data_IF_458910217560
#
_entry.id   IF_458910217560
#
_cell.length_a   1.000
_cell.length_b   1.000
_cell.length_c   1.000
_cell.angle_alpha   90.00
_cell.angle_beta   90.00
_cell.angle_gamma   90.00
#
_symmetry.space_group_name_H-M   'P 1'
#
loop_
_entity.id
_entity.type
_entity.pdbx_description
1 polymer ?
#
# COMPACT_ATOMS: atom_id res chain seq x y z
N UNK A 1 -13.13 -9.47 -10.47
CA UNK A 1 -12.29 -9.29 -8.97
C UNK A 1 -11.57 -7.81 -9.34
N UNK A 2 -11.47 -7.24 -7.79
CA UNK A 2 -10.58 -6.03 -7.93
C UNK A 2 -8.96 -5.97 -8.51
N UNK A 3 -8.20 -5.27 -9.13
CA UNK A 3 -7.11 -5.81 -9.25
C UNK A 3 -6.16 -4.93 -8.75
N UNK A 4 -5.07 -4.99 -8.10
CA UNK A 4 -3.99 -4.38 -7.29
C UNK A 4 -2.55 -4.59 -8.39
N UNK A 5 -2.41 -3.21 -8.39
CA UNK A 5 -0.81 -3.31 -9.44
C UNK A 5 0.27 -2.19 -8.87
N UNK A 6 1.18 -2.35 -8.80
CA UNK A 6 2.57 -1.22 -8.53
C UNK A 6 3.02 -0.93 -9.77
N UNK A 7 3.71 0.22 -9.80
CA UNK A 7 4.54 1.20 -10.65
C UNK A 7 5.88 1.28 -9.46
N UNK A 8 6.77 0.73 -9.84
CA UNK A 8 8.49 1.30 -9.65
C UNK A 8 8.58 2.48 -9.70
N UNK A 9 8.82 3.84 -8.70
CA UNK A 9 9.60 4.27 -8.69
C UNK A 9 10.98 4.62 -9.19
N UNK A 10 11.84 4.04 -7.77
CA UNK A 10 13.08 3.79 -7.57
C UNK A 10 13.04 1.93 -6.77
N UNK A 11 14.48 2.00 -6.28
CA UNK A 11 14.25 0.62 -5.71
C UNK A 11 13.72 0.24 -4.68
N UNK A 12 13.20 1.28 -3.50
CA UNK A 12 13.10 1.30 -2.39
C UNK A 12 11.45 1.50 -2.64
N UNK A 13 10.77 2.50 -3.18
CA UNK A 13 9.77 3.19 -3.77
C UNK A 13 8.92 2.92 -4.92
N UNK A 14 7.34 2.23 -4.99
CA UNK A 14 6.10 1.79 -5.81
C UNK A 14 5.22 2.49 -5.03
N UNK A 15 4.02 2.96 -6.29
CA UNK A 15 2.90 3.69 -6.07
C UNK A 15 2.26 2.61 -6.32
N UNK A 16 0.94 2.35 -5.42
CA UNK A 16 -0.10 1.50 -5.70
C UNK A 16 -1.05 1.93 -6.37
N UNK A 17 -1.94 0.89 -7.02
CA UNK A 17 -3.13 1.12 -7.80
C UNK A 17 -4.09 0.05 -7.57
N UNK A 18 -5.41 0.53 -7.28
CA UNK A 18 -6.35 -0.27 -7.37
C UNK A 18 -7.29 -0.31 -8.57
N UNK A 19 -7.68 -0.91 -9.29
CA UNK A 19 -8.46 -0.61 -10.20
C UNK A 19 -7.93 0.21 -11.48
N UNK A 20 -6.83 0.23 -11.50
CA UNK A 20 -6.20 1.78 -12.33
C UNK A 20 -6.15 2.77 -11.54
N UNK A 21 -7.03 3.25 -10.32
CA UNK A 21 -6.72 4.54 -9.89
C UNK A 21 -5.21 4.20 -8.45
N UNK A 22 -5.02 5.79 -8.79
CA UNK A 22 -3.66 5.60 -7.68
C UNK A 22 -4.68 5.69 -5.87
N UNK A 23 -4.13 4.37 -5.13
CA UNK A 23 -4.61 4.86 -4.16
C UNK A 23 -3.29 4.94 -2.64
N UNK A 24 -2.22 4.73 -3.14
CA UNK A 24 -1.34 5.27 -1.96
C UNK A 24 -0.03 4.52 -2.81
N UNK A 25 1.05 3.83 -1.49
CA UNK A 25 2.44 4.43 -1.84
C UNK A 25 3.31 3.32 -0.94
N UNK A 26 3.90 2.46 -1.83
CA UNK A 26 5.00 1.22 -1.17
C UNK A 26 6.87 1.84 -0.88
N UNK A 27 6.32 1.56 0.26
CA UNK A 27 8.21 1.73 0.56
C UNK A 27 8.77 0.65 0.97
N UNK A 28 9.72 -0.29 0.60
CA UNK A 28 10.68 -1.01 1.35
C UNK A 28 11.78 -0.18 2.52
N UNK A 29 11.83 -0.52 3.47
CA UNK A 29 12.80 -0.16 4.51
C UNK A 29 13.55 -1.61 4.75
N UNK A 30 14.54 -0.98 6.25
CA UNK A 30 14.62 -2.31 6.90
C UNK A 30 14.10 -1.81 8.69
N UNK A 31 13.66 -2.86 9.24
CA UNK A 31 13.34 -3.02 10.37
C UNK A 31 14.12 -2.62 11.46
N UNK A 32 14.41 -1.78 12.20
CA UNK A 32 15.34 -1.26 12.87
C UNK A 32 15.61 -2.29 14.41
N UNK A 33 14.90 -2.89 14.31
CA UNK A 33 15.28 -4.18 15.19
C UNK A 33 15.75 -5.67 15.26
N UNK A 34 15.42 -5.99 13.54
CA UNK A 34 15.81 -7.00 13.17
C UNK A 34 17.12 -7.02 12.21
N UNK A 35 16.79 -5.76 11.79
CA UNK A 35 17.91 -5.65 9.98
C UNK A 35 16.79 -6.43 9.16
N UNK A 36 16.05 -6.47 8.99
CA UNK A 36 15.11 -7.39 8.37
C UNK A 36 14.15 -6.06 7.15
N UNK A 37 14.28 -7.09 6.35
CA UNK A 37 13.26 -5.94 5.24
C UNK A 37 11.91 -5.77 4.91
N UNK A 38 11.49 -4.32 5.65
CA UNK A 38 10.23 -4.43 5.73
C UNK A 38 9.58 -3.50 5.22
N UNK A 39 8.17 -3.95 4.28
CA UNK A 39 7.34 -2.83 3.46
C UNK A 39 6.64 -2.49 4.27
N UNK A 40 6.61 -1.05 4.10
CA UNK A 40 5.82 -0.14 4.66
C UNK A 40 4.05 0.42 3.58
N UNK A 41 3.23 0.18 3.50
CA UNK A 41 1.98 0.40 2.69
C UNK A 41 1.39 1.60 3.37
N UNK A 42 1.35 2.87 2.65
CA UNK A 42 0.70 3.83 2.81
C UNK A 42 -0.55 3.98 1.90
N UNK A 43 -1.80 4.31 2.17
CA UNK A 43 -2.80 4.35 1.36
C UNK A 43 -3.78 5.76 1.73
N UNK A 44 -3.72 6.68 0.90
CA UNK A 44 -3.47 8.16 1.13
C UNK A 44 -5.32 8.21 1.80
N UNK A 45 -6.28 7.66 1.88
CA UNK A 45 -7.96 7.66 2.60
C UNK A 45 -7.79 6.63 3.92
N UNK A 46 -6.76 6.39 3.78
CA UNK A 46 -6.35 5.09 5.34
C UNK A 46 -6.11 6.11 6.45
N UNK A 47 -6.90 6.59 7.03
CA UNK A 47 -6.77 6.86 8.74
C UNK A 47 -6.04 6.01 9.63
N UNK A 48 -6.20 4.71 9.70
CA UNK A 48 -4.62 4.36 10.24
C UNK A 48 -3.21 4.88 9.71
N UNK A 49 -2.91 5.39 9.10
CA UNK A 49 -1.45 5.73 8.13
C UNK A 49 -0.77 4.35 8.03
N UNK A 50 0.34 3.80 8.02
CA UNK A 50 1.19 3.29 7.48
C UNK A 50 1.10 1.95 8.10
N UNK A 51 1.37 0.83 7.37
CA UNK A 51 1.46 -0.41 7.69
C UNK A 51 2.51 -1.50 7.12
N UNK A 52 3.31 -2.09 8.15
CA UNK A 52 4.56 -2.58 8.12
C UNK A 52 3.99 -4.18 7.90
N UNK A 53 4.21 -4.76 6.57
CA UNK A 53 4.33 -5.97 5.96
C UNK A 53 5.69 -6.44 6.14
N UNK A 54 5.84 -7.72 6.85
CA UNK A 54 7.45 -8.27 6.85
C UNK A 54 7.09 -9.22 5.33
N UNK A 55 5.89 -9.54 4.94
CA UNK A 55 5.97 -10.84 3.59
C UNK A 55 5.66 -10.23 2.50
N UNK A 56 6.41 -9.89 1.86
CA UNK A 56 6.03 -9.73 0.32
C UNK A 56 4.65 -10.19 -0.50
N UNK A 57 4.70 -11.55 -0.02
CA UNK A 57 3.04 -12.14 -0.60
C UNK A 57 1.70 -11.56 0.18
N UNK A 58 2.13 -10.85 1.36
CA UNK A 58 0.84 -10.40 1.81
C UNK A 58 0.43 -8.65 1.57
N UNK A 59 1.69 -8.13 1.10
CA UNK A 59 1.01 -6.58 0.56
C UNK A 59 -0.07 -6.35 0.26
N UNK A 60 -0.51 -7.62 -0.62
CA UNK A 60 -1.47 -7.36 -2.00
C UNK A 60 -2.80 -7.38 -0.87
N UNK A 61 -2.94 -8.89 0.06
CA UNK A 61 -3.98 -9.23 0.71
C UNK A 61 -4.31 -8.07 2.11
N UNK A 62 -3.01 -7.65 2.39
CA UNK A 62 -3.04 -6.27 3.23
C UNK A 62 -3.93 -4.99 2.71
N UNK A 63 -3.57 -4.68 1.77
CA UNK A 63 -3.88 -3.96 1.11
C UNK A 63 -5.33 -3.90 0.36
N UNK A 64 -6.18 -5.09 0.07
CA UNK A 64 -7.78 -5.77 -0.13
C UNK A 64 -8.44 -5.03 1.22
N UNK A 65 -7.46 -5.60 2.53
CA UNK A 65 -8.51 -5.67 3.83
C UNK A 65 -8.29 -4.35 3.97
N UNK A 66 -7.23 -2.94 4.01
CA UNK A 66 -7.25 -1.75 3.85
C UNK A 66 -8.58 -1.22 3.64
N UNK A 67 -8.65 -1.40 2.11
CA UNK A 67 -9.29 -0.88 0.98
C UNK A 67 -10.67 -1.49 1.23
N UNK A 68 -11.26 -2.68 1.23
CA UNK A 68 -12.12 -3.06 2.15
C UNK A 68 -13.09 -2.74 3.60
N UNK A 69 -11.65 -2.07 4.57
CA UNK A 69 -12.22 -1.53 5.71
C UNK A 69 -12.84 0.06 5.59
N UNK A 70 -12.37 0.33 4.52
CA UNK A 70 -12.31 1.98 4.37
C UNK A 70 -13.12 2.08 2.72
N UNK A 71 -14.10 1.57 2.40
CA UNK A 71 -14.07 1.82 0.67
C UNK A 71 -14.10 3.11 0.66
N UNK A 72 -13.12 3.89 -0.57
CA UNK A 72 -12.71 4.62 -0.99
C UNK A 72 -14.05 5.60 -1.43
N UNK A 73 -14.31 6.29 -0.89
CA UNK A 73 -15.85 7.22 -0.50
C UNK A 73 -15.26 8.29 -1.27
N UNK A 74 -15.38 7.94 -2.97
CA UNK A 74 -14.94 8.57 -3.79
C UNK A 74 -15.11 10.06 -4.02
N UNK A 75 -14.31 10.97 -3.50
CA UNK A 75 -14.67 12.82 -3.64
C UNK A 75 -13.50 12.89 -4.77
N UNK A 76 -14.17 12.78 -6.34
CA UNK A 76 -13.61 13.99 -7.04
C UNK A 76 -13.20 15.08 -6.67
N UNK A 77 -11.76 15.94 -6.86
CA UNK A 77 -12.07 17.17 -6.54
C UNK A 77 -13.10 17.66 -8.53
N UNK A 78 -13.52 17.97 -8.56
CA UNK A 78 -14.39 18.82 -9.49
C UNK A 78 -14.03 19.97 -9.58
#
# INVERSE_FOLDING_TARGET
MSRITFRKIDQEEALIYHDGELVGDLYLDQDPLTGMPVYLVLLAEDSRGWVRVHDRARIRDTIRSRLASHPLMGWRWS
#
